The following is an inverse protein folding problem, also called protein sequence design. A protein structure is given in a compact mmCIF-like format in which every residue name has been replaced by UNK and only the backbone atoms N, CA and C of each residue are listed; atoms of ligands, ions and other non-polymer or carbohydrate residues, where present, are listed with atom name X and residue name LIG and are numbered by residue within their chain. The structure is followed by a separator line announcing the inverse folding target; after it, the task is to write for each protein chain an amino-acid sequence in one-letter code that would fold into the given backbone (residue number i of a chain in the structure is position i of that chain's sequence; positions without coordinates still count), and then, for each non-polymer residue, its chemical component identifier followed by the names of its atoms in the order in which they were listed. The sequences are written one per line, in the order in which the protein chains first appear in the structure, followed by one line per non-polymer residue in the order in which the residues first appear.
data_IF_844829833142
#
_entry.id   IF_844829833142
#
_cell.length_a   1.000
_cell.length_b   1.000
_cell.length_c   1.000
_cell.angle_alpha   90.00
_cell.angle_beta   90.00
_cell.angle_gamma   90.00
#
_symmetry.space_group_name_H-M   'P 1'
#
loop_
_entity.id
_entity.type
_entity.pdbx_description
1 polymer ?
#
# COMPACT_ATOMS: atom_id res chain seq x y z
N UNK A 1 7.00 -17.64 2.34
CA UNK A 1 7.05 -16.90 3.21
C UNK A 1 6.37 -17.83 3.95
N UNK A 2 6.35 -17.41 5.48
CA UNK A 2 5.21 -18.14 6.24
C UNK A 2 4.42 -16.71 6.26
N UNK A 3 3.29 -16.65 5.83
CA UNK A 3 2.25 -16.05 6.49
C UNK A 3 2.38 -15.44 7.51
N UNK A 4 2.12 -14.15 8.04
CA UNK A 4 2.21 -13.74 9.08
C UNK A 4 1.36 -14.05 10.52
N UNK A 5 1.57 -15.04 11.15
CA UNK A 5 1.06 -15.82 12.26
C UNK A 5 -0.01 -14.58 13.25
N UNK A 6 0.36 -13.48 13.16
CA UNK A 6 0.01 -12.78 13.92
C UNK A 6 -1.76 -11.70 12.56
N UNK A 7 -2.83 -12.21 13.45
CA UNK A 7 -3.84 -11.05 12.62
C UNK A 7 -3.73 -9.87 12.48
N UNK A 8 -3.66 -9.16 11.52
CA UNK A 8 -3.81 -7.52 10.81
C UNK A 8 -5.17 -7.21 11.84
N UNK A 9 -4.25 -5.79 12.43
CA UNK A 9 -5.89 -4.77 12.83
C UNK A 9 -6.64 -3.82 12.15
N UNK A 10 -5.98 -3.63 11.27
CA UNK A 10 -6.63 -3.18 10.15
C UNK A 10 -6.21 -3.52 8.54
N UNK A 11 -7.12 -3.28 7.75
CA UNK A 11 -7.66 -3.65 6.81
C UNK A 11 -7.80 -1.91 5.61
N UNK A 12 -7.23 -1.85 4.52
CA UNK A 12 -7.02 -0.52 4.35
C UNK A 12 -6.63 -0.94 2.71
N UNK A 13 -7.90 -0.38 1.98
CA UNK A 13 -8.31 -0.51 0.81
C UNK A 13 -8.94 0.95 0.19
N UNK A 14 -9.07 0.66 -1.41
CA UNK A 14 -10.06 2.24 -1.73
C UNK A 14 -11.07 1.44 -1.83
N UNK A 15 -12.00 2.37 -3.03
CA UNK A 15 -13.41 2.13 -3.00
C UNK A 15 -13.71 1.20 -3.92
N UNK A 16 -13.01 0.74 -4.51
CA UNK A 16 -13.25 -0.58 -5.41
C UNK A 16 -13.62 -1.91 -4.66
N UNK A 17 -13.46 -2.21 -3.90
CA UNK A 17 -13.72 -3.15 -2.50
C UNK A 17 -14.83 -2.48 -1.92
N UNK A 18 -15.34 -1.27 -1.68
CA UNK A 18 -16.50 -1.03 -1.02
C UNK A 18 -17.63 -1.74 -1.40
N UNK A 19 -18.38 -2.41 -0.36
CA UNK A 19 -19.40 -3.13 -0.46
C UNK A 19 -19.75 -3.79 0.84
N UNK A 20 -21.43 -3.56 0.98
CA UNK A 20 -21.48 -3.96 2.69
C UNK A 20 -21.23 -5.62 2.92
N UNK A 21 -20.92 -6.46 2.10
CA UNK A 21 -20.52 -7.96 2.23
C UNK A 21 -18.65 -7.93 2.12
N UNK A 22 -18.21 -7.08 1.84
CA UNK A 22 -16.60 -6.40 2.04
C UNK A 22 -16.20 -6.33 3.31
N UNK A 23 -17.10 -5.12 3.65
CA UNK A 23 -16.91 -4.77 5.38
C UNK A 23 -17.60 -5.81 6.27
N UNK A 24 -18.30 -6.15 6.11
CA UNK A 24 -18.55 -7.81 7.14
C UNK A 24 -17.90 -8.53 7.30
N UNK A 25 -17.43 -8.92 6.01
CA UNK A 25 -16.45 -10.18 5.86
C UNK A 25 -14.65 -9.86 6.65
N UNK A 26 -14.85 -8.71 6.29
CA UNK A 26 -13.52 -7.52 7.21
C UNK A 26 -13.54 -7.65 8.86
N UNK A 27 -15.03 -7.48 9.19
CA UNK A 27 -15.31 -7.48 10.50
C UNK A 27 -16.07 -8.84 11.09
N UNK A 28 -15.94 -9.95 10.35
CA UNK A 28 -16.04 -11.32 11.23
C UNK A 28 -14.95 -12.04 11.19
N UNK A 29 -13.87 -11.34 10.35
CA UNK A 29 -12.86 -12.15 10.58
C UNK A 29 -11.77 -11.30 11.89
N UNK A 30 -12.60 -10.05 12.35
CA UNK A 30 -12.15 -9.36 13.39
C UNK A 30 -11.10 -8.58 13.43
N UNK A 31 -11.08 -7.74 12.32
CA UNK A 31 -10.46 -6.85 11.94
C UNK A 31 -10.78 -5.41 11.20
N UNK A 32 -10.40 -4.60 11.65
CA UNK A 32 -11.35 -2.91 11.22
C UNK A 32 -10.96 -2.85 9.65
N UNK A 33 -11.99 -2.99 9.22
CA UNK A 33 -11.91 -2.09 7.68
C UNK A 33 -11.94 -0.31 7.90
N UNK A 34 -10.73 -0.10 7.04
CA UNK A 34 -10.51 1.14 6.95
C UNK A 34 -10.48 0.97 5.14
N UNK A 35 -11.89 1.00 4.34
CA UNK A 35 -12.39 0.80 2.92
C UNK A 35 -12.55 2.40 2.44
N UNK A 36 -12.63 3.22 1.96
CA UNK A 36 -12.97 4.10 1.32
C UNK A 36 -14.11 3.83 0.41
N UNK A 37 -15.33 4.95 0.76
CA UNK A 37 -16.02 4.46 0.29
C UNK A 37 -16.44 5.34 -0.93
N UNK A 38 -16.92 4.42 -1.76
CA UNK A 38 -17.58 4.90 -3.10
C UNK A 38 -18.20 6.05 -3.35
N UNK A 39 -18.17 7.37 -4.12
CA UNK A 39 -18.71 8.60 -4.58
C UNK A 39 -20.11 8.43 -3.99
N UNK A 40 -20.70 7.39 -4.45
CA UNK A 40 -22.09 7.67 -5.09
C UNK A 40 -22.64 6.57 -3.27
N UNK A 41 -21.90 6.26 -2.53
CA UNK A 41 -22.37 5.69 -1.53
C UNK A 41 -23.42 6.30 -0.53
N UNK A 42 -24.24 5.90 -0.40
CA UNK A 42 -25.34 6.05 0.49
C UNK A 42 -24.99 5.81 1.79
N UNK A 43 -25.97 6.09 3.14
CA UNK A 43 -25.97 6.17 4.25
C UNK A 43 -25.24 6.78 5.23
N UNK A 44 -24.75 6.46 6.64
CA UNK A 44 -23.80 7.15 7.13
C UNK A 44 -22.20 7.19 6.56
N UNK A 45 -21.96 8.24 5.93
CA UNK A 45 -20.28 8.47 5.57
C UNK A 45 -19.90 9.83 6.20
N UNK A 46 -18.52 9.08 6.78
CA UNK A 46 -17.62 10.28 7.05
C UNK A 46 -16.61 10.82 6.58
N UNK A 47 -16.67 12.11 6.61
CA UNK A 47 -15.90 12.82 5.51
C UNK A 47 -14.51 13.33 5.90
N UNK A 48 -13.00 12.69 5.73
CA UNK A 48 -12.15 13.57 5.93
C UNK A 48 -11.76 14.57 5.47
N UNK A 49 -10.85 15.70 6.02
CA UNK A 49 -10.96 17.03 5.28
C UNK A 49 -9.92 16.45 4.21
N UNK A 50 -9.78 16.11 3.68
CA UNK A 50 -8.78 15.87 2.60
C UNK A 50 -9.79 15.38 1.07
N UNK A 51 -10.84 14.55 1.19
CA UNK A 51 -12.58 14.75 0.47
C UNK A 51 -12.35 13.16 0.54
N UNK A 52 -11.57 12.15 1.46
CA UNK A 52 -11.97 10.81 1.52
C UNK A 52 -13.09 10.59 2.48
N UNK A 53 -13.74 9.37 2.26
CA UNK A 53 -15.04 9.23 2.20
C UNK A 53 -15.19 7.72 3.00
N UNK A 54 -15.70 7.33 4.28
CA UNK A 54 -15.88 6.11 5.18
C UNK A 54 -17.64 5.86 5.36
N UNK A 55 -17.71 4.05 5.62
CA UNK A 55 -18.48 4.25 6.16
C UNK A 55 -18.95 4.01 7.80
N UNK A 56 -19.42 5.00 8.57
CA UNK A 56 -19.52 5.42 9.73
C UNK A 56 -19.54 3.70 10.97
N UNK A 57 -20.88 3.16 9.70
CA UNK A 57 -21.28 1.73 10.63
C UNK A 57 -20.13 0.66 11.01
N UNK A 58 -19.21 0.95 9.94
CA UNK A 58 -18.02 -0.70 10.24
C UNK A 58 -17.05 0.18 10.64
N UNK A 59 -17.28 0.87 11.04
CA UNK A 59 -15.45 1.40 11.85
C UNK A 59 -16.15 1.82 13.35
N UNK A 60 -14.94 1.48 14.31
CA UNK A 60 -15.52 1.92 15.81
C UNK A 60 -15.15 3.37 15.99
N UNK A 61 -15.67 3.85 16.61
CA UNK A 61 -16.06 5.56 16.55
C UNK A 61 -14.23 6.41 17.29
N UNK A 62 -14.15 5.18 18.41
CA UNK A 62 -12.46 5.91 18.57
C UNK A 62 -11.32 5.87 17.61
N UNK A 63 -11.46 5.32 16.48
CA UNK A 63 -10.88 5.44 15.08
C UNK A 63 -11.48 6.63 13.91
N UNK A 64 -12.52 7.17 14.46
CA UNK A 64 -12.72 8.16 13.24
C UNK A 64 -11.95 9.18 13.18
N UNK A 65 -11.29 10.12 13.63
CA UNK A 65 -10.40 11.05 14.11
C UNK A 65 -9.07 10.24 13.00
N UNK A 66 -8.70 9.51 13.27
CA UNK A 66 -7.51 8.95 12.35
C UNK A 66 -7.65 8.25 11.19
N UNK A 67 -8.84 8.18 10.65
CA UNK A 67 -8.89 7.43 9.46
C UNK A 67 -8.16 8.16 8.11
N UNK A 68 -8.12 9.64 8.30
CA UNK A 68 -7.49 9.97 6.89
C UNK A 68 -6.20 9.89 7.19
N UNK A 69 -5.48 9.30 8.65
CA UNK A 69 -3.93 9.12 8.81
C UNK A 69 -3.68 7.77 8.62
N UNK A 70 -4.56 6.96 8.90
CA UNK A 70 -4.72 5.13 8.44
C UNK A 70 -4.55 5.17 7.04
N UNK A 71 -5.70 5.65 6.58
CA UNK A 71 -5.78 6.01 4.93
C UNK A 71 -4.90 6.20 4.41
N UNK A 72 -3.54 6.89 4.17
CA UNK A 72 -2.24 8.09 4.07
C UNK A 72 -1.26 6.43 3.87
N UNK A 73 -1.20 6.00 4.56
CA UNK A 73 -0.50 4.67 4.62
C UNK A 73 -0.62 3.79 3.37
N UNK A 74 -1.92 3.71 2.82
CA UNK A 74 -2.11 3.72 1.25
C UNK A 74 -1.53 4.28 0.16
N UNK A 75 -1.01 5.44 0.24
CA UNK A 75 -0.35 5.96 -1.15
C UNK A 75 1.48 5.80 -0.53
N UNK A 76 1.51 5.38 0.68
CA UNK A 76 3.07 4.80 0.71
C UNK A 76 2.94 3.48 0.02
N UNK A 77 1.98 3.06 -0.32
CA UNK A 77 1.95 1.54 -1.39
C UNK A 77 1.58 1.67 -2.59
N UNK A 78 1.22 2.58 -3.33
CA UNK A 78 0.90 3.19 -4.48
C UNK A 78 2.37 3.44 -4.72
N UNK A 79 2.89 4.84 -4.49
CA UNK A 79 4.70 4.92 -4.24
C UNK A 79 5.54 3.85 -4.30
N UNK A 80 5.44 3.10 -3.72
CA UNK A 80 5.75 1.91 -4.27
C UNK A 80 5.78 1.49 -5.32
N UNK A 81 4.78 1.06 -5.42
CA UNK A 81 4.51 0.31 -6.84
C UNK A 81 4.41 1.38 -8.15
N UNK A 82 4.82 2.81 -7.89
CA UNK A 82 5.14 3.52 -9.19
C UNK A 82 6.53 3.93 -9.12
N UNK A 83 7.25 3.80 -7.96
CA UNK A 83 8.71 3.44 -8.36
C UNK A 83 9.47 2.56 -9.50
N UNK A 84 8.01 1.30 -8.89
CA UNK A 84 8.72 -0.29 -9.67
C UNK A 84 8.38 0.25 -11.01
N UNK A 85 7.15 1.11 -11.92
CA UNK A 85 6.72 1.37 -12.92
C UNK A 85 7.33 2.52 -13.48
N UNK A 86 7.88 3.73 -13.19
CA UNK A 86 8.26 4.62 -13.24
C UNK A 86 9.57 5.13 -13.49
N UNK A 87 10.36 4.59 -12.68
CA UNK A 87 11.89 4.42 -11.93
C UNK A 87 12.80 3.07 -12.84
N UNK A 88 11.72 2.24 -12.79
CA UNK A 88 12.61 0.49 -13.31
C UNK A 88 11.83 0.36 -15.02
N UNK A 89 11.20 1.11 -15.36
CA UNK A 89 10.35 0.95 -16.32
C UNK A 89 10.00 -0.29 -16.44
N UNK A 90 8.94 -1.11 -15.84
CA UNK A 90 8.37 -2.37 -15.36
C UNK A 90 7.14 -2.74 -16.03
N UNK A 91 6.58 -1.58 -16.37
CA UNK A 91 5.01 -2.04 -17.05
C UNK A 91 5.39 -2.75 -18.65
N UNK A 92 6.72 -3.34 -19.04
CA UNK A 92 6.64 -3.92 -19.80
C UNK A 92 8.00 -4.94 -19.78
N UNK A 93 7.85 -6.22 -19.95
CA UNK A 93 8.96 -7.12 -19.93
C UNK A 93 9.33 -7.14 -21.39
N UNK A 94 11.15 -7.75 -21.38
CA UNK A 94 11.12 -7.51 -23.05
C UNK A 94 11.06 -8.87 -23.73
N UNK A 95 10.72 -9.70 -22.77
CA UNK A 95 9.81 -11.53 -23.30
C UNK A 95 9.08 -11.94 -22.76
N UNK A 96 7.98 -12.29 -23.48
CA UNK A 96 6.38 -13.42 -23.07
C UNK A 96 7.24 -14.93 -22.41
N UNK A 97 6.45 -14.84 -21.15
CA UNK A 97 6.61 -15.62 -20.58
C UNK A 97 6.65 -15.82 -18.67
N UNK A 98 5.79 -16.61 -18.68
CA UNK A 98 5.36 -16.32 -17.13
C UNK A 98 6.64 -16.33 -16.17
N UNK A 99 7.47 -17.28 -16.21
CA UNK A 99 8.84 -17.44 -16.09
C UNK A 99 9.69 -16.31 -15.49
N UNK A 100 9.57 -15.67 -16.90
CA UNK A 100 10.72 -14.34 -16.93
C UNK A 100 9.85 -13.36 -16.51
N UNK A 101 8.63 -13.41 -16.13
CA UNK A 101 7.56 -12.30 -15.67
C UNK A 101 7.81 -12.27 -13.90
N UNK A 102 8.04 -13.81 -13.80
CA UNK A 102 8.86 -13.85 -12.21
C UNK A 102 10.07 -13.15 -11.63
N UNK A 103 11.13 -14.03 -12.47
CA UNK A 103 12.67 -13.46 -12.58
C UNK A 103 12.74 -11.66 -12.56
N UNK A 104 11.94 -11.07 -13.56
CA UNK A 104 11.98 -9.84 -13.95
C UNK A 104 11.29 -9.16 -12.70
N UNK A 105 10.03 -9.64 -11.96
CA UNK A 105 9.38 -9.04 -10.39
C UNK A 105 10.64 -9.30 -9.69
N UNK A 106 11.22 -10.13 -9.35
CA UNK A 106 12.45 -10.86 -8.23
C UNK A 106 13.69 -9.62 -8.52
N UNK A 107 14.01 -9.51 -9.27
CA UNK A 107 15.62 -8.48 -9.44
C UNK A 107 14.94 -7.31 -8.75
N UNK A 108 13.71 -6.76 -9.30
CA UNK A 108 13.53 -5.63 -8.95
C UNK A 108 12.92 -5.21 -7.13
N UNK A 109 12.25 -6.82 -6.48
CA UNK A 109 12.32 -6.21 -5.20
C UNK A 109 13.48 -6.45 -4.46
N UNK A 110 14.80 -7.31 -5.09
CA UNK A 110 15.88 -7.24 -4.71
C UNK A 110 16.56 -6.11 -4.49
N UNK A 111 17.05 -5.55 -6.00
CA UNK A 111 17.24 -3.74 -5.69
C UNK A 111 16.65 -2.99 -4.70
N UNK A 112 15.69 -2.91 -4.52
CA UNK A 112 14.65 -2.08 -3.73
C UNK A 112 15.09 -2.92 -2.06
N UNK A 113 14.82 -3.56 -1.83
CA UNK A 113 15.55 -4.06 -0.75
C UNK A 113 17.13 -3.89 -0.26
N UNK A 114 17.94 -4.29 -1.17
CA UNK A 114 19.11 -3.81 -1.18
C UNK A 114 19.58 -2.03 -1.24
N UNK A 115 18.67 -1.50 -2.07
CA UNK A 115 18.78 0.24 -1.51
C UNK A 115 18.14 0.55 -0.24
N UNK A 116 17.12 -0.07 0.25
CA UNK A 116 16.99 -0.13 1.40
C UNK A 116 17.92 -0.30 2.41
N UNK A 117 18.25 -1.30 2.35
CA UNK A 117 19.84 -1.63 3.31
C UNK A 117 21.04 -1.04 3.07
N UNK A 118 21.40 -0.60 2.37
CA UNK A 118 22.33 0.75 1.96
C UNK A 118 21.77 1.74 2.60
N UNK A 119 20.88 2.53 2.14
CA UNK A 119 20.51 3.46 3.11
C UNK A 119 20.47 3.44 4.55
N UNK A 120 19.77 2.44 5.18
CA UNK A 120 19.87 1.70 6.74
C UNK A 120 21.50 2.24 7.22
N UNK A 121 22.39 1.29 5.97
CA UNK A 121 23.78 1.01 6.87
C UNK A 121 24.65 2.13 6.58
N UNK A 122 24.35 3.19 5.80
CA UNK A 122 25.01 4.67 6.05
C UNK A 122 24.33 6.06 6.63
N UNK A 123 23.54 5.41 7.33
CA UNK A 123 22.72 6.31 8.14
C UNK A 123 21.43 7.48 7.46
N UNK A 124 21.72 7.26 5.85
CA UNK A 124 20.71 7.64 5.16
C UNK A 124 19.33 7.42 5.04
N UNK A 125 18.44 7.32 6.54
CA UNK A 125 17.09 7.09 6.62
C UNK A 125 15.94 8.06 5.39
N UNK A 126 16.28 8.79 4.92
CA UNK A 126 15.23 9.19 4.06
C UNK A 126 15.76 8.61 2.22
N UNK A 127 16.66 7.91 1.99
CA UNK A 127 16.75 7.61 0.95
C UNK A 127 16.39 5.87 1.18
N UNK A 128 15.82 5.34 2.05
CA UNK A 128 15.45 3.67 1.65
C UNK A 128 14.32 3.53 0.66
N UNK A 129 13.45 4.47 0.14
CA UNK A 129 12.57 4.24 -0.74
C UNK A 129 12.80 4.75 -2.09
N UNK A 130 14.01 5.79 -2.43
CA UNK A 130 14.64 6.21 -3.24
C UNK A 130 15.48 5.48 -4.31
N UNK A 131 14.51 5.17 -5.41
CA UNK A 131 15.43 4.24 -6.40
C UNK A 131 16.27 4.63 -6.72
N UNK A 132 16.39 6.22 -6.83
CA UNK A 132 18.11 6.68 -7.61
C UNK A 132 18.85 6.80 -6.57
N UNK A 133 19.00 6.51 -5.24
CA UNK A 133 19.84 7.03 -4.20
C UNK A 133 21.13 6.65 -4.42
N UNK A 134 21.19 5.41 -5.00
CA UNK A 134 23.17 5.37 -5.08
C UNK A 134 23.26 4.70 -6.31
N UNK A 135 22.41 5.17 -8.00
CA UNK A 135 22.61 5.51 -8.68
C UNK A 135 23.65 6.05 -9.84
N UNK A 136 24.20 6.89 -9.03
CA UNK A 136 25.73 7.89 -9.46
C UNK A 136 26.32 8.01 -8.03
N UNK A 137 27.14 6.32 -7.52
CA UNK A 137 28.25 6.63 -7.16
C UNK A 137 29.48 7.25 -7.98
N UNK A 138 29.91 8.24 -8.07
CA UNK A 138 30.95 8.74 -8.39
C UNK A 138 32.55 8.07 -7.36
N UNK A 139 32.71 6.86 -8.29
CA UNK A 139 33.85 6.55 -7.98
C UNK A 139 35.39 7.07 -8.92
#
# INVERSE_FOLDING_TARGET
MKSATEKPFFVIADAGPDSHLSNETVIEKGVIPVIAARENSVGNILKTGKGNHFRAQYVPRIYHKLLGKLYNIRTTVERKNSNDVVVYNRSKTPTRGSEWAKIYVSISNIAALLTALTAFKVGRHDLIRAPGAFRRLNI
#
